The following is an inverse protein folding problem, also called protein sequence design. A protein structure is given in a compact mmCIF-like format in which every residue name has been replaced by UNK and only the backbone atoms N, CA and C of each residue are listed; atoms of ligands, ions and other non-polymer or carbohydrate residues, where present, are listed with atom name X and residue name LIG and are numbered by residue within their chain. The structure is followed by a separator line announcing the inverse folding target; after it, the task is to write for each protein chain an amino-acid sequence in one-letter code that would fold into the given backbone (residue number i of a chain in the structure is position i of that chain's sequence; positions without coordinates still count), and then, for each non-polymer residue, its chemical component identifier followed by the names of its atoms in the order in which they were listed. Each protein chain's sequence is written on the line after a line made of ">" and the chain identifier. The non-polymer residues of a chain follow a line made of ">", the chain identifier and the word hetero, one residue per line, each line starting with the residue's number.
data_IF_408457722456
#
_entry.id   IF_408457722456
#
_cell.length_a   1.000
_cell.length_b   1.000
_cell.length_c   1.000
_cell.angle_alpha   90.00
_cell.angle_beta   90.00
_cell.angle_gamma   90.00
#
_symmetry.space_group_name_H-M   'P 1'
#
loop_
_entity.id
_entity.type
_entity.pdbx_description
1 polymer ?
#
# COMPACT_ATOMS: atom_id res chain seq x y z
N UNK A 1 -83.11 3.80 -106.29
CA UNK A 1 -82.14 3.10 -106.23
C UNK A 1 -80.63 4.59 -105.74
N UNK A 2 -80.51 5.27 -105.91
CA UNK A 2 -79.71 6.40 -105.96
C UNK A 2 -80.01 6.96 -104.50
N UNK A 3 -80.98 7.54 -104.11
CA UNK A 3 -81.48 8.51 -102.97
C UNK A 3 -81.45 7.02 -101.62
N UNK A 4 -81.73 5.86 -101.68
CA UNK A 4 -82.41 4.69 -100.97
C UNK A 4 -80.61 4.50 -100.17
N UNK A 5 -79.70 4.48 -100.89
CA UNK A 5 -78.30 4.56 -100.90
C UNK A 5 -77.63 6.00 -100.32
N UNK A 6 -78.34 7.22 -100.17
CA UNK A 6 -78.00 7.84 -99.52
C UNK A 6 -78.10 8.23 -98.45
N UNK A 7 -79.66 7.94 -98.42
CA UNK A 7 -80.39 7.77 -96.89
C UNK A 7 -79.81 6.84 -95.72
N UNK A 8 -79.14 5.65 -96.32
CA UNK A 8 -78.88 4.72 -95.37
C UNK A 8 -77.60 5.19 -94.94
N UNK A 9 -76.20 5.99 -95.67
CA UNK A 9 -75.20 6.55 -95.49
C UNK A 9 -75.50 7.34 -94.51
N UNK A 10 -76.27 8.48 -94.35
CA UNK A 10 -76.73 9.70 -93.64
C UNK A 10 -76.93 8.70 -92.40
N UNK A 11 -77.87 8.21 -91.96
CA UNK A 11 -77.98 7.17 -91.33
C UNK A 11 -76.88 6.61 -90.41
N UNK A 12 -75.67 6.24 -90.91
CA UNK A 12 -74.42 5.20 -90.40
C UNK A 12 -74.25 6.60 -90.02
N UNK A 13 -73.46 7.70 -90.82
CA UNK A 13 -72.75 8.43 -90.23
C UNK A 13 -73.13 8.91 -88.90
N UNK A 14 -74.14 9.05 -88.67
CA UNK A 14 -75.00 9.73 -87.63
C UNK A 14 -75.01 8.90 -86.09
N UNK A 15 -74.89 7.19 -86.58
CA UNK A 15 -74.66 6.41 -85.80
C UNK A 15 -72.73 6.43 -85.48
N UNK A 16 -72.39 6.91 -85.63
CA UNK A 16 -70.49 6.66 -85.98
C UNK A 16 -70.12 8.32 -85.40
N UNK A 17 -70.95 9.17 -85.63
CA UNK A 17 -70.70 10.50 -84.37
C UNK A 17 -71.09 9.96 -83.34
N UNK A 18 -72.09 9.50 -82.97
CA UNK A 18 -72.63 8.85 -81.46
C UNK A 18 -71.58 7.93 -81.07
N UNK A 19 -71.04 7.03 -81.46
CA UNK A 19 -70.27 6.17 -80.95
C UNK A 19 -68.56 7.09 -80.91
N UNK A 20 -68.67 8.26 -81.50
CA UNK A 20 -67.15 9.02 -81.25
C UNK A 20 -67.63 9.95 -79.86
N UNK A 21 -69.06 10.41 -80.11
CA UNK A 21 -68.92 11.00 -78.53
C UNK A 21 -69.17 10.42 -77.46
N UNK A 22 -69.05 9.15 -77.28
CA UNK A 22 -69.30 7.73 -76.28
C UNK A 22 -68.18 7.67 -76.41
N UNK A 23 -66.93 7.66 -77.23
CA UNK A 23 -65.21 7.44 -76.56
C UNK A 23 -64.69 8.20 -75.89
N UNK A 24 -65.18 9.89 -76.42
CA UNK A 24 -64.29 11.00 -76.02
C UNK A 24 -64.90 10.68 -74.81
N UNK A 25 -66.08 10.52 -74.16
CA UNK A 25 -66.81 10.84 -72.54
C UNK A 25 -66.16 9.48 -71.60
N UNK A 26 -65.98 8.10 -72.34
CA UNK A 26 -65.05 7.34 -71.60
C UNK A 26 -63.54 7.93 -71.55
N UNK A 27 -62.85 8.61 -72.81
CA UNK A 27 -61.52 9.14 -72.38
C UNK A 27 -61.71 10.04 -71.75
N UNK A 28 -62.08 10.53 -71.25
CA UNK A 28 -61.92 11.56 -70.13
C UNK A 28 -62.44 11.30 -68.71
N UNK A 29 -63.46 10.12 -68.44
CA UNK A 29 -63.80 9.42 -67.39
C UNK A 29 -61.82 8.44 -66.97
N UNK A 30 -61.41 8.29 -67.51
CA UNK A 30 -60.01 7.30 -67.19
C UNK A 30 -58.96 8.44 -66.88
N UNK A 31 -59.35 9.54 -67.61
CA UNK A 31 -58.53 10.36 -67.15
C UNK A 31 -58.33 11.39 -65.41
N UNK A 32 -59.75 11.22 -65.41
CA UNK A 32 -60.03 11.92 -63.89
C UNK A 32 -59.88 10.77 -62.99
N UNK A 33 -59.92 9.70 -63.33
CA UNK A 33 -59.33 8.46 -62.38
C UNK A 33 -57.86 7.95 -62.21
N UNK A 34 -57.49 8.47 -62.92
CA UNK A 34 -56.21 8.44 -63.34
C UNK A 34 -55.22 9.55 -62.24
N UNK A 35 -55.94 10.79 -62.41
CA UNK A 35 -55.46 12.00 -61.67
C UNK A 35 -55.86 11.59 -59.86
N UNK A 36 -56.90 10.79 -60.01
CA UNK A 36 -57.51 10.30 -57.92
C UNK A 36 -56.63 9.31 -57.59
N UNK A 37 -55.77 8.97 -58.87
CA UNK A 37 -54.95 7.37 -58.41
C UNK A 37 -53.53 7.71 -57.92
N UNK A 38 -53.27 8.75 -58.50
CA UNK A 38 -51.71 9.69 -58.52
C UNK A 38 -51.54 10.79 -57.15
N UNK A 39 -52.62 11.02 -56.56
CA UNK A 39 -53.20 12.45 -55.74
C UNK A 39 -52.88 11.00 -54.78
N UNK A 40 -53.42 9.48 -54.77
CA UNK A 40 -53.71 8.47 -53.38
C UNK A 40 -52.28 8.06 -53.54
N UNK A 41 -51.45 7.64 -54.28
CA UNK A 41 -49.90 7.04 -54.29
C UNK A 41 -48.65 8.45 -53.57
N UNK A 42 -49.33 9.74 -53.94
CA UNK A 42 -48.57 10.87 -53.13
C UNK A 42 -48.60 10.95 -51.89
N UNK A 43 -49.97 10.77 -51.36
CA UNK A 43 -50.93 10.96 -49.93
C UNK A 43 -49.44 9.41 -49.03
N UNK A 44 -50.18 9.02 -50.04
CA UNK A 44 -49.16 7.34 -48.94
C UNK A 44 -47.71 7.59 -48.96
N UNK A 45 -47.12 8.12 -50.02
CA UNK A 45 -45.46 8.00 -49.55
C UNK A 45 -44.81 8.86 -48.61
N UNK A 46 -46.13 9.84 -48.29
CA UNK A 46 -45.46 11.37 -47.14
C UNK A 46 -45.87 10.38 -45.80
N UNK A 47 -46.60 9.37 -46.05
CA UNK A 47 -47.30 8.90 -44.16
C UNK A 47 -45.78 7.94 -43.64
N UNK A 48 -45.00 7.64 -44.64
CA UNK A 48 -44.47 6.32 -45.12
C UNK A 48 -42.86 6.91 -44.35
N UNK A 49 -42.40 8.02 -44.23
CA UNK A 49 -41.31 8.58 -44.07
C UNK A 49 -41.13 9.24 -42.31
N UNK A 50 -41.97 8.84 -41.69
CA UNK A 50 -41.52 8.63 -40.02
C UNK A 50 -42.22 7.48 -39.32
N UNK A 51 -41.29 7.42 -38.35
CA UNK A 51 -41.69 6.03 -37.37
C UNK A 51 -42.69 6.23 -36.38
N UNK A 52 -43.69 8.19 -36.57
CA UNK A 52 -44.69 8.15 -35.47
C UNK A 52 -45.41 9.45 -36.57
N UNK A 53 -46.79 9.10 -36.38
CA UNK A 53 -47.88 10.56 -37.12
C UNK A 53 -47.59 11.82 -36.84
N UNK A 54 -47.51 12.99 -36.99
CA UNK A 54 -47.17 13.96 -37.00
C UNK A 54 -48.08 14.50 -36.09
N UNK A 55 -49.53 14.07 -36.34
CA UNK A 55 -50.35 14.66 -34.78
C UNK A 55 -49.99 14.06 -33.73
N UNK A 56 -49.25 12.94 -33.61
CA UNK A 56 -48.36 12.30 -32.06
C UNK A 56 -47.31 13.20 -31.53
N UNK A 57 -46.92 13.29 -32.90
CA UNK A 57 -45.30 14.39 -32.29
C UNK A 57 -45.61 15.78 -31.69
N UNK A 58 -46.59 16.47 -32.28
CA UNK A 58 -47.01 17.49 -31.79
C UNK A 58 -48.25 17.52 -30.54
N UNK A 59 -48.28 16.66 -29.93
CA UNK A 59 -49.10 16.20 -28.64
C UNK A 59 -48.04 16.20 -28.37
N UNK A 60 -46.79 15.51 -28.07
CA UNK A 60 -45.43 15.32 -27.16
C UNK A 60 -44.57 16.29 -27.05
N UNK A 61 -44.82 17.26 -27.77
CA UNK A 61 -44.00 18.23 -28.12
C UNK A 61 -44.89 19.75 -26.69
N UNK A 62 -46.22 19.35 -26.59
CA UNK A 62 -47.06 20.33 -25.93
C UNK A 62 -47.36 19.43 -24.32
N UNK A 63 -46.60 18.77 -24.08
CA UNK A 63 -46.98 17.73 -22.69
C UNK A 63 -45.24 17.17 -23.21
N UNK A 64 -44.33 18.06 -22.74
CA UNK A 64 -43.00 17.35 -22.72
C UNK A 64 -42.56 16.17 -21.40
N UNK A 65 -41.78 15.44 -21.43
CA UNK A 65 -41.43 14.15 -20.09
C UNK A 65 -40.86 15.10 -18.70
N UNK A 66 -40.56 15.30 -17.73
CA UNK A 66 -39.96 15.58 -16.80
C UNK A 66 -40.10 14.47 -15.80
N UNK A 67 -39.31 15.19 -15.45
CA UNK A 67 -38.83 13.76 -13.92
C UNK A 67 -39.44 14.53 -12.29
N UNK A 68 -40.10 13.96 -11.68
CA UNK A 68 -40.87 14.37 -10.61
C UNK A 68 -39.45 13.82 -9.52
N UNK A 69 -39.91 14.38 -7.94
CA UNK A 69 -38.53 14.47 -7.31
C UNK A 69 -38.03 12.89 -6.75
N UNK A 70 -39.56 11.98 -7.22
CA UNK A 70 -39.01 10.28 -7.31
C UNK A 70 -38.54 9.40 -8.02
N UNK A 71 -38.36 10.32 -9.27
CA UNK A 71 -37.58 9.44 -10.30
C UNK A 71 -38.57 9.10 -11.44
N UNK A 72 -40.07 9.67 -11.37
CA UNK A 72 -40.81 8.92 -11.83
C UNK A 72 -41.46 9.56 -13.15
N UNK A 73 -42.25 9.79 -14.48
CA UNK A 73 -42.36 10.23 -15.43
C UNK A 73 -43.62 11.59 -14.48
N UNK A 74 -43.54 12.73 -14.49
CA UNK A 74 -44.50 13.72 -13.58
C UNK A 74 -46.15 13.38 -14.94
N UNK A 75 -46.68 13.61 -14.04
CA UNK A 75 -48.20 13.76 -14.28
C UNK A 75 -48.94 11.99 -13.72
N UNK A 76 -50.24 11.54 -14.40
CA UNK A 76 -50.98 10.80 -13.70
C UNK A 76 -49.80 8.97 -14.26
N UNK A 77 -50.07 8.58 -13.32
CA UNK A 77 -49.78 7.19 -13.60
C UNK A 77 -49.80 6.10 -14.78
N UNK A 78 -51.11 6.16 -15.48
CA UNK A 78 -51.41 5.59 -16.58
C UNK A 78 -51.00 6.05 -17.75
N UNK A 79 -50.44 7.39 -17.92
CA UNK A 79 -49.77 8.30 -18.57
C UNK A 79 -48.40 7.87 -18.74
N UNK A 80 -47.77 7.87 -17.50
CA UNK A 80 -46.37 7.85 -17.06
C UNK A 80 -45.76 5.84 -17.70
N UNK A 81 -46.53 4.97 -17.31
CA UNK A 81 -46.54 3.31 -17.80
C UNK A 81 -46.43 3.64 -19.51
N UNK A 82 -47.91 4.06 -20.04
CA UNK A 82 -47.61 3.97 -21.46
C UNK A 82 -46.61 5.08 -22.26
N UNK A 83 -46.21 6.12 -21.64
CA UNK A 83 -44.93 6.44 -22.29
C UNK A 83 -43.74 5.41 -22.54
N UNK A 84 -43.52 4.89 -20.98
CA UNK A 84 -42.77 3.77 -20.82
C UNK A 84 -42.67 2.57 -22.16
N UNK A 85 -44.03 2.23 -22.17
CA UNK A 85 -43.95 1.25 -22.76
C UNK A 85 -44.11 1.25 -24.34
N UNK A 86 -44.75 2.40 -24.57
CA UNK A 86 -44.41 3.19 -25.85
C UNK A 86 -42.65 3.13 -26.15
N UNK A 87 -41.65 3.91 -25.60
CA UNK A 87 -40.61 4.29 -25.65
C UNK A 87 -39.71 2.07 -26.00
N UNK A 88 -40.11 1.89 -24.75
CA UNK A 88 -39.29 0.55 -24.30
C UNK A 88 -40.08 -0.10 -26.16
N UNK A 89 -41.06 -0.59 -26.45
CA UNK A 89 -41.47 -0.93 -27.95
C UNK A 89 -40.25 -0.50 -29.00
N UNK A 90 -40.79 0.70 -28.96
CA UNK A 90 -39.75 1.31 -30.29
C UNK A 90 -38.21 0.95 -30.08
N UNK A 91 -37.72 0.90 -29.02
CA UNK A 91 -36.41 0.96 -28.04
C UNK A 91 -36.64 -0.40 -29.25
N UNK A 92 -37.42 -1.47 -28.87
CA UNK A 92 -37.18 -3.13 -28.85
C UNK A 92 -36.79 -3.11 -30.65
N UNK A 93 -37.89 -2.53 -31.52
CA UNK A 93 -37.76 -1.93 -32.52
C UNK A 93 -36.48 -1.80 -33.32
N UNK A 94 -35.85 -0.91 -32.94
CA UNK A 94 -34.54 0.09 -33.27
C UNK A 94 -33.44 -1.00 -33.07
N UNK A 95 -33.26 -1.63 -32.03
CA UNK A 95 -32.00 -2.84 -31.04
C UNK A 95 -32.01 -3.85 -31.34
N UNK A 96 -33.00 -4.25 -32.13
CA UNK A 96 -33.30 -5.93 -32.12
C UNK A 96 -34.02 -6.42 -31.08
N UNK A 97 -34.62 -5.49 -30.14
CA UNK A 97 -34.98 -6.80 -28.61
C UNK A 97 -36.58 -7.67 -29.47
N UNK A 98 -36.59 -8.13 -28.55
CA UNK A 98 -37.76 -9.17 -28.04
C UNK A 98 -38.60 -9.38 -27.06
N UNK A 99 -39.59 -9.35 -26.72
CA UNK A 99 -40.52 -9.54 -25.61
C UNK A 99 -39.59 -10.67 -24.59
N UNK A 100 -39.30 -11.76 -25.30
CA UNK A 100 -38.53 -12.78 -24.40
C UNK A 100 -37.16 -12.14 -23.91
N UNK A 101 -36.18 -11.52 -24.85
CA UNK A 101 -35.04 -10.56 -24.22
C UNK A 101 -35.44 -8.56 -24.68
N UNK A 102 -35.44 -8.73 -23.90
CA UNK A 102 -35.05 -7.16 -23.48
C UNK A 102 -33.50 -6.49 -23.88
N UNK A 103 -32.94 -7.07 -23.50
CA UNK A 103 -31.48 -6.21 -22.94
C UNK A 103 -30.79 -5.59 -24.29
N UNK A 104 -31.12 -6.08 -25.67
CA UNK A 104 -30.67 -4.89 -26.73
C UNK A 104 -31.28 -3.40 -26.55
N UNK A 105 -32.83 -3.59 -25.95
CA UNK A 105 -33.40 -2.40 -26.27
C UNK A 105 -33.00 -1.61 -25.08
N UNK A 106 -32.40 -2.15 -23.81
CA UNK A 106 -31.99 -1.54 -22.46
C UNK A 106 -30.72 -0.96 -22.87
N UNK A 107 -29.92 -1.66 -23.42
CA UNK A 107 -28.77 -1.36 -23.65
C UNK A 107 -28.50 0.01 -25.00
N UNK A 108 -29.24 -0.25 -25.83
CA UNK A 108 -29.33 1.23 -26.80
C UNK A 108 -29.99 2.28 -26.02
N UNK A 109 -30.64 1.94 -25.48
CA UNK A 109 -31.57 3.57 -24.25
C UNK A 109 -30.29 3.83 -23.25
N UNK A 110 -29.76 2.77 -22.77
CA UNK A 110 -28.54 3.46 -22.04
C UNK A 110 -27.52 3.96 -22.79
N UNK A 111 -27.12 3.43 -24.09
CA UNK A 111 -25.82 4.09 -25.02
C UNK A 111 -26.22 5.67 -25.10
N UNK A 112 -27.61 5.35 -25.60
CA UNK A 112 -28.40 6.91 -26.12
C UNK A 112 -28.20 7.78 -25.56
N UNK A 113 -28.77 7.77 -24.25
CA UNK A 113 -28.55 8.35 -22.92
C UNK A 113 -27.33 8.81 -22.48
N UNK A 114 -26.45 7.72 -22.11
CA UNK A 114 -24.49 7.66 -21.99
C UNK A 114 -24.34 8.82 -22.81
N UNK A 115 -24.56 8.44 -24.09
CA UNK A 115 -23.30 9.32 -25.04
C UNK A 115 -23.94 10.70 -25.44
N UNK A 116 -25.02 11.16 -25.26
CA UNK A 116 -26.47 11.87 -25.65
C UNK A 116 -26.39 13.07 -24.42
N UNK A 117 -26.70 12.85 -23.13
CA UNK A 117 -26.77 13.62 -22.20
C UNK A 117 -25.78 14.12 -21.76
N UNK A 118 -25.03 15.24 -21.16
CA UNK A 118 -24.28 15.82 -20.70
C UNK A 118 -24.18 15.27 -18.95
N UNK A 119 -23.01 15.08 -18.58
CA UNK A 119 -22.54 14.59 -16.84
C UNK A 119 -23.52 14.92 -15.40
N UNK A 120 -24.03 16.23 -15.69
CA UNK A 120 -24.66 16.95 -14.91
C UNK A 120 -26.19 16.41 -15.07
N UNK A 121 -26.57 16.34 -16.16
CA UNK A 121 -27.95 16.12 -16.48
C UNK A 121 -28.16 14.49 -15.82
N UNK A 122 -27.20 13.72 -16.13
CA UNK A 122 -27.29 11.98 -15.68
C UNK A 122 -26.82 12.05 -14.39
N UNK A 123 -26.18 12.98 -13.70
CA UNK A 123 -26.41 13.32 -12.02
C UNK A 123 -27.55 13.47 -11.47
N UNK A 124 -28.27 14.22 -12.10
CA UNK A 124 -29.52 14.63 -11.64
C UNK A 124 -30.49 13.70 -11.72
N UNK A 125 -30.30 12.94 -12.66
CA UNK A 125 -31.67 11.42 -13.04
C UNK A 125 -31.04 10.53 -12.17
N UNK A 126 -29.77 10.37 -11.81
CA UNK A 126 -29.63 9.56 -11.11
C UNK A 126 -29.77 9.45 -9.43
N UNK A 127 -29.34 10.62 -9.02
CA UNK A 127 -30.10 10.99 -7.46
C UNK A 127 -31.49 11.36 -7.54
N UNK A 128 -32.10 11.44 -8.62
CA UNK A 128 -33.66 11.28 -8.52
C UNK A 128 -34.32 9.80 -8.59
N UNK A 129 -33.39 8.73 -8.50
CA UNK A 129 -34.22 7.64 -9.26
C UNK A 129 -33.82 6.70 -7.66
N UNK A 130 -34.96 6.32 -7.45
CA UNK A 130 -34.69 5.66 -6.09
C UNK A 130 -33.89 4.54 -5.97
N UNK A 131 -34.58 3.80 -7.43
CA UNK A 131 -33.93 2.39 -7.56
C UNK A 131 -32.11 2.29 -8.15
N UNK A 132 -31.87 3.62 -8.39
CA UNK A 132 -29.92 3.73 -8.58
C UNK A 132 -29.35 3.49 -7.73
N UNK A 133 -30.25 4.81 -6.66
CA UNK A 133 -29.46 4.77 -5.31
C UNK A 133 -29.39 3.65 -4.30
N UNK A 134 -30.46 3.21 -4.18
CA UNK A 134 -30.58 2.01 -3.32
C UNK A 134 -30.55 0.67 -3.43
N UNK A 135 -30.05 0.43 -4.90
CA UNK A 135 -30.18 -1.04 -5.47
C UNK A 135 -28.79 -1.08 -5.94
N UNK A 136 -28.72 -0.16 -7.22
CA UNK A 136 -27.69 -0.15 -8.23
C UNK A 136 -26.27 0.34 -7.71
N UNK A 137 -26.59 1.31 -7.43
CA UNK A 137 -24.97 1.86 -7.23
C UNK A 137 -24.48 0.95 -5.91
N UNK A 138 -25.22 0.83 -4.56
CA UNK A 138 -24.76 -0.14 -3.53
C UNK A 138 -24.22 -1.52 -4.03
N UNK A 139 -24.73 -2.16 -5.51
CA UNK A 139 -23.82 -3.18 -6.07
C UNK A 139 -22.92 -2.74 -6.29
N UNK A 140 -22.41 -1.93 -7.58
CA UNK A 140 -21.67 -1.42 -7.60
C UNK A 140 -20.00 -1.16 -7.45
N UNK A 141 -20.53 -0.50 -6.04
CA UNK A 141 -19.80 -0.02 -4.64
C UNK A 141 -19.35 -1.23 -4.07
N UNK A 142 -20.32 -2.11 -3.83
CA UNK A 142 -19.84 -3.26 -2.92
C UNK A 142 -19.11 -4.22 -3.48
N UNK A 143 -19.19 -4.15 -4.97
CA UNK A 143 -18.14 -5.50 -5.69
C UNK A 143 -16.96 -4.40 -5.85
N UNK A 144 -16.72 -3.19 -5.86
CA UNK A 144 -15.71 -2.95 -6.13
C UNK A 144 -14.78 -2.91 -4.47
N UNK A 145 -15.70 -2.36 -3.70
CA UNK A 145 -15.40 -2.88 -1.83
C UNK A 145 -14.75 -4.20 -2.13
N UNK A 146 -15.24 -5.23 -2.46
CA UNK A 146 -15.04 -6.30 -2.08
C UNK A 146 -13.84 -6.82 -2.78
N UNK A 147 -13.36 -6.12 -4.02
CA UNK A 147 -12.43 -6.37 -4.76
C UNK A 147 -11.04 -5.74 -3.69
N UNK A 148 -11.30 -4.70 -3.38
CA UNK A 148 -10.61 -3.60 -2.61
C UNK A 148 -10.20 -4.11 -1.59
N UNK A 149 -11.06 -5.15 -0.59
CA UNK A 149 -10.95 -5.73 0.43
C UNK A 149 -9.83 -6.52 0.31
N UNK A 150 -9.81 -7.52 -0.63
CA UNK A 150 -8.88 -8.24 -1.01
C UNK A 150 -7.46 -8.22 -1.89
N UNK A 151 -7.41 -6.55 -1.95
CA UNK A 151 -5.82 -6.04 -2.92
C UNK A 151 -5.06 -5.80 -1.84
N UNK A 152 -3.81 -5.86 -2.58
CA UNK A 152 -2.41 -5.47 -1.69
C UNK A 152 -2.41 -4.00 -0.81
N UNK A 153 -2.76 -3.09 -1.47
CA UNK A 153 -3.61 -1.62 -0.92
C UNK A 153 -4.05 -1.86 0.51
N UNK A 154 -5.03 -2.69 0.80
CA UNK A 154 -5.58 -3.24 1.79
C UNK A 154 -4.61 -3.70 2.57
N UNK A 155 -4.38 -5.14 2.30
CA UNK A 155 -2.79 -5.31 2.90
C UNK A 155 -2.28 -4.75 3.95
N UNK A 156 -1.37 -3.49 2.83
CA UNK A 156 -0.42 -2.51 3.10
C UNK A 156 -1.08 -1.60 4.34
N UNK A 157 -2.32 -1.02 4.30
CA UNK A 157 -3.46 -0.48 5.08
C UNK A 157 -3.23 -1.09 6.47
N UNK A 158 -3.98 -2.38 6.30
CA UNK A 158 -3.77 -3.25 7.48
C UNK A 158 -2.21 -3.38 8.34
N UNK A 159 -1.06 -3.27 7.83
CA UNK A 159 -0.17 -3.85 8.34
C UNK A 159 0.11 -2.41 8.88
N UNK A 160 0.13 -1.20 8.23
CA UNK A 160 0.57 0.44 8.73
C UNK A 160 -0.33 0.40 10.07
N UNK A 161 -1.50 -0.02 10.25
CA UNK A 161 -2.57 -0.10 11.22
C UNK A 161 -2.23 -0.72 12.39
N UNK A 162 -1.56 -2.00 12.15
CA UNK A 162 -0.78 -3.05 13.11
C UNK A 162 -0.03 -2.33 14.12
N UNK A 163 0.89 -1.96 12.92
CA UNK A 163 2.29 -1.28 13.65
C UNK A 163 2.34 0.23 13.70
N UNK A 164 1.01 0.98 13.70
CA UNK A 164 1.35 2.66 13.66
C UNK A 164 1.60 2.90 15.54
N UNK A 165 2.36 3.79 15.41
CA UNK A 165 2.83 4.04 16.97
C UNK A 165 3.30 3.11 17.73
N UNK A 166 3.81 1.55 17.74
CA UNK A 166 3.84 0.76 17.87
C UNK A 166 3.26 -0.77 17.56
N UNK A 167 3.69 -1.75 18.13
CA UNK A 167 2.81 -2.92 17.66
C UNK A 167 1.47 -3.20 18.54
N UNK A 168 0.55 -3.15 18.23
CA UNK A 168 -0.95 -3.15 18.42
C UNK A 168 -1.10 -4.52 19.01
N UNK A 169 -1.91 -4.74 19.81
CA UNK A 169 -1.86 -5.71 20.69
C UNK A 169 -3.65 -6.42 19.62
N UNK A 170 -3.42 -7.61 19.68
CA UNK A 170 -4.48 -8.92 19.03
C UNK A 170 -5.72 -8.15 19.49
N UNK A 171 -6.06 -8.08 20.75
CA UNK A 171 -7.41 -7.63 21.20
C UNK A 171 -7.74 -5.85 21.03
N UNK A 172 -6.61 -5.13 20.59
CA UNK A 172 -7.06 -3.92 20.63
C UNK A 172 -7.01 -3.65 19.24
N UNK A 173 -6.63 -4.53 18.29
CA UNK A 173 -6.65 -4.51 16.49
C UNK A 173 -7.99 -4.79 16.44
N UNK A 174 -8.73 -5.92 17.02
CA UNK A 174 -9.58 -6.52 16.58
C UNK A 174 -10.89 -5.73 16.92
N UNK A 175 -10.66 -5.50 18.12
CA UNK A 175 -11.84 -5.01 19.24
C UNK A 175 -11.58 -3.47 18.97
N UNK A 176 -10.87 -2.69 19.27
CA UNK A 176 -11.16 -1.33 19.38
C UNK A 176 -10.83 -0.74 17.65
N UNK A 177 -9.74 -1.11 16.93
CA UNK A 177 -9.56 -0.48 15.61
C UNK A 177 -10.49 -1.32 14.74
N UNK A 178 -10.61 -2.32 14.27
CA UNK A 178 -11.48 -2.78 13.18
C UNK A 178 -12.60 -2.77 13.66
N UNK A 179 -13.18 -3.03 14.46
CA UNK A 179 -14.53 -2.62 15.53
C UNK A 179 -15.18 -1.37 14.80
N UNK A 180 -14.48 -0.33 15.37
CA UNK A 180 -14.34 0.92 15.26
C UNK A 180 -14.54 1.33 13.62
N UNK A 181 -13.73 1.37 12.72
CA UNK A 181 -13.65 1.73 11.66
C UNK A 181 -14.70 1.12 10.54
N UNK A 182 -15.23 -0.03 11.07
CA UNK A 182 -16.27 -1.18 10.42
C UNK A 182 -16.94 -1.50 10.45
N UNK A 183 -17.84 -1.19 11.87
CA UNK A 183 -19.11 -0.99 12.36
C UNK A 183 -19.62 -0.14 13.35
N UNK A 184 -21.12 0.27 12.74
CA UNK A 184 -21.71 0.64 13.95
C UNK A 184 -22.72 0.14 14.59
N UNK A 185 -22.74 0.98 16.15
CA UNK A 185 -23.91 0.18 17.12
C UNK A 185 -25.09 0.60 16.46
N UNK A 186 -26.37 -0.27 16.17
CA UNK A 186 -27.71 -0.35 15.67
C UNK A 186 -28.29 0.47 16.61
N UNK A 187 -29.09 1.92 16.64
CA UNK A 187 -29.58 2.29 18.02
C UNK A 187 -30.31 1.25 18.57
N UNK A 188 -31.56 0.24 17.94
CA UNK A 188 -32.43 -0.24 18.73
C UNK A 188 -31.82 -2.08 19.16
N UNK A 189 -30.58 -2.17 19.21
CA UNK A 189 -30.33 -3.88 19.17
C UNK A 189 -28.62 -3.81 19.43
N UNK A 190 -28.27 -4.46 20.65
CA UNK A 190 -26.81 -5.05 21.23
C UNK A 190 -26.29 -5.74 19.71
N UNK A 191 -26.93 -5.09 18.54
CA UNK A 191 -25.96 -6.00 17.15
C UNK A 191 -25.65 -4.37 16.90
N UNK A 192 -24.29 -5.31 16.31
CA UNK A 192 -23.22 -3.92 15.39
C UNK A 192 -23.87 -4.40 14.22
N UNK A 193 -24.14 -3.48 13.21
CA UNK A 193 -23.77 -3.06 12.06
C UNK A 193 -22.46 -2.68 10.97
N UNK A 194 -22.59 -2.62 9.72
CA UNK A 194 -21.03 -2.45 8.99
C UNK A 194 -21.55 -1.21 9.04
N UNK A 195 -20.36 -0.26 9.13
CA UNK A 195 -20.73 0.89 8.57
C UNK A 195 -20.24 1.33 7.58
N UNK A 196 -21.56 2.01 6.89
CA UNK A 196 -22.01 2.91 5.58
C UNK A 196 -21.76 3.91 5.45
N UNK A 197 -20.95 4.34 3.88
CA UNK A 197 -21.04 6.10 4.67
C UNK A 197 -22.43 6.57 2.76
N UNK A 198 -22.99 5.28 2.77
CA UNK A 198 -24.03 6.25 1.66
C UNK A 198 -25.26 4.74 1.99
N UNK A 199 -26.69 4.51 2.29
CA UNK A 199 -26.96 3.84 1.92
C UNK A 199 -26.95 2.33 1.50
N UNK A 200 -26.71 1.51 2.35
CA UNK A 200 -26.48 0.22 1.35
C UNK A 200 -24.68 0.17 0.89
N UNK A 201 -23.88 1.12 1.43
CA UNK A 201 -22.39 1.24 0.80
C UNK A 201 -21.49 1.16 2.02
N UNK A 202 -20.74 -0.19 1.58
CA UNK A 202 -20.20 -0.48 2.57
C UNK A 202 -18.73 0.11 2.70
N UNK A 203 -17.90 0.50 4.18
CA UNK A 203 -17.20 1.01 3.92
C UNK A 203 -15.96 -0.32 4.03
N UNK A 204 -14.77 -0.01 3.41
CA UNK A 204 -13.90 -1.60 2.81
C UNK A 204 -13.24 -1.49 4.35
N UNK A 205 -12.97 -2.76 4.81
CA UNK A 205 -13.11 -3.31 5.57
C UNK A 205 -11.08 -3.51 5.40
N UNK A 206 -10.33 -3.49 6.67
CA UNK A 206 -9.44 -3.50 7.16
C UNK A 206 -9.24 -5.04 7.12
N UNK A 207 -7.68 -6.01 7.22
CA UNK A 207 -7.68 -7.28 7.15
C UNK A 207 -7.99 -7.91 8.51
N UNK A 208 -8.80 -9.48 8.48
CA UNK A 208 -8.88 -10.06 9.90
C UNK A 208 -7.77 -10.18 10.36
N UNK A 209 -7.23 -10.20 11.64
CA UNK A 209 -6.25 -10.32 12.13
C UNK A 209 -5.22 -11.95 11.71
N UNK A 210 -5.73 -12.80 11.98
CA UNK A 210 -5.09 -14.27 11.32
C UNK A 210 -4.91 -14.05 10.20
N UNK A 211 -5.66 -13.37 9.27
CA UNK A 211 -5.34 -13.49 8.03
C UNK A 211 -4.13 -12.54 7.87
N UNK A 212 -4.02 -11.53 8.19
CA UNK A 212 -2.96 -10.53 8.53
C UNK A 212 -1.65 -10.99 8.91
N UNK A 213 -1.48 -11.84 9.52
CA UNK A 213 -0.54 -12.50 10.73
C UNK A 213 -0.01 -13.65 9.98
N UNK A 214 -1.14 -14.54 8.84
CA UNK A 214 -0.47 -15.68 8.18
C UNK A 214 0.60 -14.89 6.80
N UNK A 215 -0.47 -13.61 6.67
CA UNK A 215 0.42 -12.48 5.03
C UNK A 215 1.91 -12.55 5.79
N UNK A 216 1.27 -12.11 6.82
CA UNK A 216 2.84 -11.09 7.59
C UNK A 216 4.28 -12.73 7.92
N UNK A 217 3.46 -13.57 8.36
CA UNK A 217 4.37 -14.76 8.60
C UNK A 217 5.00 -14.79 7.05
N UNK A 218 4.50 -15.03 5.96
CA UNK A 218 4.99 -15.38 4.76
C UNK A 218 5.66 -14.17 4.01
N UNK A 219 6.10 -13.53 4.94
CA UNK A 219 6.81 -12.30 4.52
C UNK A 219 8.47 -13.21 4.19
N UNK A 220 8.87 -13.04 3.27
CA UNK A 220 10.56 -13.56 3.31
C UNK A 220 11.25 -12.67 4.13
N UNK A 221 11.73 -12.90 5.48
CA UNK A 221 12.71 -11.72 6.68
C UNK A 221 13.80 -12.32 6.61
N UNK A 222 14.17 -13.13 5.67
CA UNK A 222 15.61 -13.70 5.66
C UNK A 222 16.03 -14.85 6.35
N UNK A 223 17.22 -15.85 6.70
CA UNK A 223 17.42 -16.81 7.71
C UNK A 223 17.69 -16.31 8.71
N UNK A 224 17.16 -17.06 9.82
CA UNK A 224 17.00 -16.38 10.96
C UNK A 224 17.71 -17.75 11.97
N UNK A 225 18.93 -17.38 12.92
CA UNK A 225 19.65 -18.45 12.99
C UNK A 225 19.29 -18.36 14.77
N UNK A 226 19.50 -19.68 15.43
CA UNK A 226 19.27 -19.80 17.01
C UNK A 226 20.83 -19.29 17.38
N UNK A 227 20.99 -18.76 18.34
CA UNK A 227 21.71 -18.13 19.53
C UNK A 227 22.41 -19.79 20.02
N UNK A 228 21.60 -20.08 20.55
CA UNK A 228 21.95 -21.52 21.20
C UNK A 228 22.77 -22.54 20.77
N UNK A 229 22.39 -22.77 19.37
CA UNK A 229 22.45 -23.96 18.87
C UNK A 229 24.27 -23.44 18.36
N UNK A 230 24.60 -22.13 18.16
CA UNK A 230 26.08 -21.74 17.46
C UNK A 230 26.76 -21.17 18.69
N UNK A 231 26.16 -20.82 19.63
CA UNK A 231 27.43 -20.01 20.44
C UNK A 231 27.15 -20.61 21.90
N UNK A 232 25.93 -21.55 22.61
CA UNK A 232 25.80 -22.02 24.01
C UNK A 232 26.91 -23.38 23.44
N UNK A 233 27.48 -23.46 22.90
CA UNK A 233 28.17 -25.31 22.43
C UNK A 233 29.22 -25.14 24.09
N UNK A 234 29.23 -25.87 24.55
CA UNK A 234 30.26 -26.50 25.67
C UNK A 234 29.80 -25.32 26.63
N UNK A 235 28.54 -24.54 27.12
CA UNK A 235 28.12 -24.21 28.24
C UNK A 235 27.20 -24.93 29.10
N UNK A 236 27.04 -24.54 30.31
CA UNK A 236 25.90 -25.72 31.19
C UNK A 236 24.56 -24.75 30.68
N UNK A 237 23.67 -25.83 30.92
CA UNK A 237 22.06 -26.15 30.96
C UNK A 237 21.92 -24.17 30.79
N UNK A 238 22.20 -23.68 32.69
CA UNK A 238 21.52 -22.74 32.92
C UNK A 238 22.38 -21.79 32.35
N UNK A 239 23.59 -21.89 31.33
CA UNK A 239 23.82 -20.24 30.56
C UNK A 239 23.16 -20.91 29.01
N UNK A 240 22.44 -21.49 28.67
CA UNK A 240 21.68 -21.37 27.64
C UNK A 240 20.97 -20.22 27.42
N UNK A 241 21.02 -19.73 26.20
CA UNK A 241 20.00 -18.36 25.78
C UNK A 241 18.90 -18.84 24.85
N UNK A 242 18.17 -18.18 25.06
CA UNK A 242 17.09 -18.32 23.97
C UNK A 242 17.26 -17.03 23.20
N UNK A 243 17.21 -16.89 22.03
CA UNK A 243 17.51 -15.81 21.02
C UNK A 243 17.92 -16.03 19.80
N UNK A 244 17.18 -15.20 18.82
CA UNK A 244 17.45 -15.35 17.10
C UNK A 244 18.48 -14.24 16.57
N UNK A 245 19.39 -14.47 15.73
CA UNK A 245 20.34 -13.41 15.09
C UNK A 245 20.23 -13.70 13.45
N UNK A 246 20.40 -12.17 12.96
CA UNK A 246 20.50 -12.64 11.23
C UNK A 246 21.70 -11.99 11.16
N UNK A 247 22.15 -13.47 10.15
CA UNK A 247 23.63 -12.65 9.39
C UNK A 247 23.70 -11.38 8.98
N UNK A 248 24.58 -10.48 9.49
CA UNK A 248 24.83 -9.42 8.64
C UNK A 248 25.24 -8.67 7.36
N UNK A 249 25.83 -9.88 6.23
CA UNK A 249 26.28 -9.51 5.16
C UNK A 249 24.81 -9.63 4.36
N UNK A 250 23.98 -11.08 4.47
CA UNK A 250 22.28 -11.16 4.14
C UNK A 250 22.03 -9.90 4.33
N UNK A 251 21.96 -9.11 5.68
CA UNK A 251 20.64 -8.14 6.33
C UNK A 251 21.54 -6.75 5.51
N UNK A 252 22.29 -6.63 5.19
CA UNK A 252 23.04 -5.55 4.74
C UNK A 252 22.92 -5.48 3.56
N UNK A 253 22.70 -6.31 2.55
CA UNK A 253 22.58 -6.35 1.37
C UNK A 253 21.07 -6.52 0.79
N UNK A 254 19.91 -7.04 1.82
CA UNK A 254 18.86 -6.90 1.84
C UNK A 254 18.48 -5.59 2.15
N UNK A 255 19.04 -4.88 2.94
CA UNK A 255 18.42 -3.17 3.06
C UNK A 255 19.11 -2.37 1.98
N UNK A 256 20.10 -2.93 1.72
CA UNK A 256 20.84 -1.98 0.13
C UNK A 256 19.79 -1.80 -0.94
N UNK A 257 19.49 -3.10 -0.90
CA UNK A 257 18.84 -3.29 -2.46
C UNK A 257 17.28 -2.47 -2.03
N UNK A 258 16.65 -2.76 -1.02
CA UNK A 258 15.60 -1.89 -0.25
C UNK A 258 15.53 0.00 -0.53
N UNK A 259 16.85 0.04 0.50
CA UNK A 259 16.94 1.42 -0.28
C UNK A 259 17.39 2.16 -1.53
N UNK A 260 17.90 1.30 -2.02
CA UNK A 260 18.30 1.66 -3.92
C UNK A 260 16.76 1.80 -4.36
N UNK A 261 15.92 0.68 -4.02
CA UNK A 261 14.81 0.98 -4.64
C UNK A 261 13.74 2.10 -3.98
N UNK A 262 13.84 2.37 -3.03
CA UNK A 262 12.98 2.82 -2.33
C UNK A 262 13.46 4.79 -2.71
N UNK A 263 14.26 4.55 -3.11
CA UNK A 263 15.40 5.96 -3.27
C UNK A 263 14.66 6.87 -4.46
N UNK A 264 14.21 6.00 -5.13
CA UNK A 264 13.99 6.94 -6.62
C UNK A 264 12.13 7.57 -6.18
N UNK A 265 11.51 6.80 -5.25
CA UNK A 265 10.10 7.80 -5.05
C UNK A 265 10.31 8.56 -3.87
N UNK A 266 11.49 8.19 -2.62
CA UNK A 266 11.14 9.34 -1.51
C UNK A 266 11.55 10.49 -1.98
N UNK A 267 11.09 11.28 -0.96
CA UNK A 267 11.47 12.77 -1.49
C UNK A 267 12.58 13.78 -0.93
N UNK A 268 13.42 12.79 0.30
CA UNK A 268 14.13 12.32 0.97
C UNK A 268 14.99 11.26 0.83
N UNK A 269 15.89 11.89 -0.38
CA UNK A 269 16.77 11.06 -1.00
C UNK A 269 18.29 10.38 0.03
N UNK A 270 18.94 9.81 0.11
CA UNK A 270 20.08 9.24 0.08
C UNK A 270 21.38 10.00 -0.03
N UNK A 271 22.15 10.23 0.92
CA UNK A 271 23.31 10.97 0.67
C UNK A 271 24.12 10.60 0.87
N UNK A 272 25.51 10.64 -0.09
CA UNK A 272 26.48 9.80 -0.05
C UNK A 272 27.61 10.65 0.25
N UNK A 273 28.52 10.23 1.19
CA UNK A 273 29.44 11.07 2.09
C UNK A 273 31.11 10.76 1.42
N UNK A 274 31.70 11.62 1.58
CA UNK A 274 32.79 11.92 1.31
C UNK A 274 33.21 11.48 -0.41
N UNK A 275 32.29 12.05 -1.28
CA UNK A 275 32.92 12.07 -2.37
C UNK A 275 32.65 10.79 -2.91
N UNK A 276 32.48 9.95 -2.21
CA UNK A 276 32.46 8.83 -1.90
C UNK A 276 30.81 7.79 -3.55
N UNK A 277 31.37 6.97 -4.53
CA UNK A 277 30.11 6.89 -5.54
C UNK A 277 29.19 6.35 -4.46
N UNK A 278 27.68 6.33 -5.53
CA UNK A 278 26.36 5.74 -5.02
C UNK A 278 26.75 4.30 -5.13
N UNK A 279 25.99 4.03 -3.74
CA UNK A 279 26.15 2.63 -3.73
C UNK A 279 27.30 2.49 -2.22
N UNK A 280 27.69 3.62 -1.78
CA UNK A 280 28.67 3.47 -0.83
C UNK A 280 27.54 3.30 0.83
N UNK A 281 27.29 2.17 1.57
CA UNK A 281 26.64 3.26 2.56
C UNK A 281 27.27 2.88 4.11
N UNK A 282 27.01 3.63 5.01
CA UNK A 282 27.68 3.87 6.25
C UNK A 282 26.55 3.59 6.99
N UNK A 283 27.35 2.84 7.95
CA UNK A 283 26.24 1.67 8.69
C UNK A 283 26.63 2.39 10.00
N UNK A 284 25.58 1.70 11.09
CA UNK A 284 25.78 2.20 12.79
C UNK A 284 25.62 0.85 13.06
N UNK A 285 25.90 0.18 13.67
CA UNK A 285 25.95 -0.80 14.32
C UNK A 285 25.87 -0.77 16.23
N UNK A 286 24.98 -1.32 16.77
CA UNK A 286 25.03 -1.55 18.61
C UNK A 286 24.02 -2.16 18.91
N UNK A 287 24.41 -2.81 20.40
CA UNK A 287 23.48 -3.37 20.96
C UNK A 287 23.73 -2.72 22.49
N UNK A 288 22.46 -2.51 22.65
CA UNK A 288 21.41 -1.87 24.19
C UNK A 288 20.76 -3.47 24.91
N UNK A 289 21.28 -3.06 25.97
CA UNK A 289 20.17 -4.15 27.17
C UNK A 289 18.91 -3.38 27.74
N UNK A 290 17.97 -3.91 27.58
CA UNK A 290 16.81 -3.34 28.02
C UNK A 290 16.32 -4.11 29.65
N UNK A 291 16.04 -3.80 30.78
CA UNK A 291 15.88 -4.34 32.11
C UNK A 291 14.19 -5.27 31.98
N UNK A 292 14.23 -5.92 31.15
CA UNK A 292 12.82 -6.88 30.56
C UNK A 292 13.13 -8.08 30.69
N UNK A 293 12.49 -8.92 30.66
CA UNK A 293 12.33 -10.32 30.52
C UNK A 293 12.28 -11.35 31.50
N UNK A 294 12.79 -12.80 31.25
CA UNK A 294 12.33 -13.76 32.18
C UNK A 294 14.02 -13.49 33.27
N UNK A 295 14.71 -12.59 32.88
CA UNK A 295 16.39 -12.84 33.76
C UNK A 295 16.57 -11.21 34.04
N UNK A 296 15.40 -10.88 33.80
CA UNK A 296 15.15 -9.42 34.02
C UNK A 296 16.45 -8.66 33.06
N UNK A 297 16.65 -9.14 32.14
CA UNK A 297 17.15 -8.50 31.37
C UNK A 297 17.46 -9.15 29.34
N UNK A 298 16.86 -7.88 28.72
CA UNK A 298 16.76 -8.43 27.34
C UNK A 298 17.78 -7.75 26.40
N UNK A 299 18.45 -8.31 25.35
CA UNK A 299 19.56 -7.91 24.63
C UNK A 299 18.85 -7.88 22.74
N UNK A 300 19.31 -6.37 22.38
CA UNK A 300 18.79 -6.21 21.01
C UNK A 300 20.07 -5.92 20.71
N UNK A 301 20.72 -6.27 19.35
CA UNK A 301 21.84 -5.68 18.31
C UNK A 301 20.78 -4.70 17.18
N UNK A 302 21.04 -3.55 17.16
CA UNK A 302 20.40 -3.11 15.83
C UNK A 302 21.43 -2.46 14.75
N UNK A 303 21.10 -2.07 13.43
CA UNK A 303 21.43 -1.77 12.44
C UNK A 303 21.08 -0.85 11.58
N UNK A 304 21.88 0.48 11.81
CA UNK A 304 20.78 1.47 10.64
C UNK A 304 21.67 1.83 9.33
N UNK A 305 21.17 3.01 8.30
CA UNK A 305 22.51 3.27 7.44
C UNK A 305 22.36 5.01 7.98
N UNK A 306 23.78 5.45 8.32
CA UNK A 306 23.49 6.93 8.61
C UNK A 306 23.36 7.87 7.01
N UNK A 307 23.64 7.27 5.76
CA UNK A 307 22.93 7.70 4.56
C UNK A 307 21.75 7.99 4.69
N UNK A 308 20.74 7.73 5.62
CA UNK A 308 19.38 8.47 5.50
C UNK A 308 19.21 9.57 6.50
N UNK A 309 20.54 9.92 7.09
CA UNK A 309 20.83 11.73 7.81
C UNK A 309 19.57 11.81 8.71
N UNK A 310 18.59 12.67 8.37
CA UNK A 310 17.44 13.18 9.26
C UNK A 310 16.40 12.07 9.75
N UNK A 311 16.56 11.04 8.93
CA UNK A 311 15.97 9.92 9.61
C UNK A 311 16.64 9.01 10.39
N UNK A 312 17.49 8.81 11.03
CA UNK A 312 18.18 8.30 11.50
C UNK A 312 17.95 7.79 12.54
N UNK A 313 17.24 9.37 13.47
CA UNK A 313 16.94 9.03 14.68
C UNK A 313 15.19 8.03 14.75
N UNK A 314 14.51 8.09 13.23
CA UNK A 314 13.53 7.83 13.39
C UNK A 314 13.56 6.27 14.00
N UNK A 315 12.95 5.61 14.34
CA UNK A 315 12.42 4.47 15.11
C UNK A 315 12.43 3.56 13.85
N UNK A 316 11.70 3.79 12.64
CA UNK A 316 11.78 3.64 11.08
C UNK A 316 12.84 2.66 10.51
N UNK A 317 13.97 3.37 10.81
CA UNK A 317 15.26 3.12 10.08
C UNK A 317 16.48 2.19 11.05
N UNK A 318 16.21 1.94 11.98
CA UNK A 318 16.64 0.98 12.95
C UNK A 318 16.30 -0.67 12.99
N UNK A 319 17.30 -1.09 12.20
CA UNK A 319 16.72 -2.97 12.03
C UNK A 319 17.45 -3.74 12.99
N UNK A 320 16.52 -4.81 14.02
CA UNK A 320 16.84 -5.72 14.38
C UNK A 320 17.78 -7.13 13.70
N UNK A 321 19.32 -6.50 14.23
CA UNK A 321 19.95 -7.83 13.72
C UNK A 321 20.13 -9.08 14.99
N UNK A 322 19.96 -8.81 15.89
CA UNK A 322 19.70 -9.74 17.32
C UNK A 322 18.75 -9.45 18.09
N UNK A 323 18.01 -10.41 18.68
CA UNK A 323 17.61 -10.25 20.05
C UNK A 323 17.33 -11.40 20.96
N UNK A 324 17.76 -10.97 21.91
CA UNK A 324 18.07 -12.27 22.79
C UNK A 324 17.50 -12.11 24.47
N UNK A 325 16.68 -12.83 25.50
CA UNK A 325 16.44 -12.68 26.65
C UNK A 325 17.47 -13.02 27.42
N UNK A 326 18.62 -12.23 27.69
CA UNK A 326 20.05 -12.92 28.40
C UNK A 326 20.46 -10.80 28.78
N UNK A 327 21.42 -10.95 29.76
CA UNK A 327 22.57 -10.28 30.24
C UNK A 327 23.18 -9.76 28.95
N UNK A 328 23.86 -8.72 29.14
CA UNK A 328 24.97 -7.95 27.90
C UNK A 328 26.14 -8.86 27.91
N UNK A 329 26.00 -8.78 29.10
CA UNK A 329 28.00 -9.81 29.58
C UNK A 329 27.65 -11.47 29.59
N UNK A 330 27.22 -11.99 29.30
CA UNK A 330 26.87 -14.00 29.29
C UNK A 330 28.09 -13.98 27.79
N UNK A 331 28.39 -15.29 28.29
CA UNK A 331 29.35 -15.84 27.42
C UNK A 331 28.86 -16.08 25.64
N UNK A 332 27.61 -16.26 25.34
CA UNK A 332 27.47 -16.68 24.02
C UNK A 332 27.26 -15.13 23.57
N UNK A 333 26.50 -13.86 24.37
CA UNK A 333 26.67 -13.45 23.32
C UNK A 333 27.88 -12.08 23.14
N UNK A 334 29.37 -12.70 24.24
CA UNK A 334 30.16 -12.50 23.70
C UNK A 334 30.99 -13.17 22.64
N UNK A 335 30.47 -14.39 22.80
CA UNK A 335 31.18 -14.96 21.70
C UNK A 335 30.64 -14.46 20.22
N UNK A 336 29.16 -14.22 20.22
CA UNK A 336 28.58 -13.29 19.27
C UNK A 336 29.63 -12.34 18.67
N UNK A 337 29.95 -11.27 19.58
CA UNK A 337 29.92 -9.94 19.23
C UNK A 337 31.79 -10.01 18.90
N UNK A 338 32.39 -11.03 18.86
CA UNK A 338 33.84 -11.41 18.34
C UNK A 338 33.45 -11.80 17.27
N UNK A 339 32.60 -12.75 16.60
CA UNK A 339 32.01 -13.17 15.14
C UNK A 339 31.73 -12.02 14.76
N UNK A 340 30.50 -11.32 14.98
CA UNK A 340 29.93 -9.69 14.25
C UNK A 340 31.37 -8.92 14.23
N UNK A 341 32.61 -8.75 14.69
CA UNK A 341 33.97 -8.41 14.78
C UNK A 341 34.64 -8.79 13.72
N UNK A 342 34.48 -9.98 13.73
CA UNK A 342 35.37 -10.53 12.10
C UNK A 342 34.31 -10.28 10.82
N UNK A 343 33.16 -10.39 10.52
CA UNK A 343 32.07 -10.07 10.19
C UNK A 343 32.14 -8.79 9.10
N UNK A 344 31.89 -7.44 10.22
CA UNK A 344 32.59 -6.47 9.29
C UNK A 344 33.57 -6.01 9.04
N UNK A 345 34.85 -7.10 9.34
CA UNK A 345 36.11 -6.63 9.26
C UNK A 345 36.48 -6.87 7.61
N UNK A 346 35.71 -8.03 7.37
CA UNK A 346 35.43 -8.89 6.06
C UNK A 346 34.59 -8.07 5.39
N UNK A 347 33.45 -7.36 5.40
CA UNK A 347 32.74 -6.48 4.55
C UNK A 347 32.88 -5.24 4.57
N UNK A 348 33.86 -4.88 5.02
CA UNK A 348 34.70 -3.67 4.94
C UNK A 348 35.34 -3.64 3.24
N UNK A 349 36.24 -4.81 3.71
CA UNK A 349 36.92 -5.14 2.31
C UNK A 349 36.48 -5.42 1.06
N UNK A 350 34.91 -6.21 1.33
CA UNK A 350 34.44 -6.56 -0.16
C UNK A 350 33.59 -5.05 -0.83
N UNK A 351 33.34 -5.31 -2.25
CA UNK A 351 32.23 -5.09 -2.81
C UNK A 351 31.31 -5.97 -3.29
N UNK A 352 30.11 -5.78 -3.19
CA UNK A 352 29.09 -6.51 -3.84
C UNK A 352 28.22 -5.93 -4.69
N UNK A 353 27.41 -6.93 -5.63
CA UNK A 353 26.87 -6.71 -6.73
C UNK A 353 25.80 -6.82 -6.19
N UNK A 354 24.55 -6.07 -6.50
CA UNK A 354 23.30 -5.98 -5.90
C UNK A 354 22.08 -5.59 -7.52
N UNK A 355 21.16 -6.79 -7.31
CA UNK A 355 20.60 -6.31 -8.77
C UNK A 355 19.28 -5.31 -8.29
N UNK A 356 18.67 -4.37 -8.57
CA UNK A 356 17.71 -3.65 -8.46
C UNK A 356 17.30 -2.94 -9.81
N UNK A 357 15.53 -3.72 -10.14
CA UNK A 357 14.89 -3.30 -11.24
C UNK A 357 15.99 -3.43 -12.42
N UNK A 358 16.46 -4.71 -12.11
CA UNK A 358 17.35 -4.92 -13.55
C UNK A 358 18.91 -4.62 -13.84
N UNK A 359 18.90 -3.61 -13.10
CA UNK A 359 19.99 -2.83 -12.89
C UNK A 359 21.34 -3.64 -11.83
N UNK A 360 22.41 -3.51 -12.10
CA UNK A 360 23.64 -3.93 -11.06
C UNK A 360 24.02 -2.63 -10.28
N UNK A 361 23.60 -3.17 -9.17
CA UNK A 361 24.67 -1.84 -8.52
C UNK A 361 25.74 -2.80 -7.51
N UNK A 362 26.89 -1.42 -7.57
CA UNK A 362 28.10 -2.09 -6.45
C UNK A 362 28.36 -1.49 -5.56
N UNK A 363 27.60 -2.26 -4.32
CA UNK A 363 27.57 -1.51 -3.06
C UNK A 363 28.63 -2.59 -2.29
N UNK A 364 29.14 -1.29 -1.25
CA UNK A 364 30.15 -0.96 -0.58
C UNK A 364 29.74 -0.54 1.41
N UNK A 365 30.26 -0.96 2.51
CA UNK A 365 30.07 -0.92 3.42
C UNK A 365 31.01 -0.17 4.04
N UNK A 366 30.91 0.68 5.07
CA UNK A 366 31.92 1.07 5.80
C UNK A 366 30.79 1.31 7.28
N UNK A 367 31.75 1.14 8.15
CA UNK A 367 30.96 0.73 9.33
C UNK A 367 31.68 1.96 10.10
N UNK A 368 31.18 3.41 10.82
CA UNK A 368 31.12 4.56 10.93
C UNK A 368 30.71 4.94 12.44
N UNK A 369 29.77 4.49 13.24
CA UNK A 369 29.02 4.47 14.22
C UNK A 369 28.75 2.76 14.90
N UNK A 370 29.01 3.40 16.39
CA UNK A 370 28.92 2.56 17.31
C UNK A 370 28.01 2.56 18.51
N UNK A 371 27.01 2.90 18.43
CA UNK A 371 25.87 3.53 19.50
C UNK A 371 25.88 2.29 20.57
N UNK A 372 26.27 2.75 21.28
CA UNK A 372 26.13 1.77 22.98
C UNK A 372 26.45 2.63 24.02
N UNK A 373 25.48 1.91 24.91
CA UNK A 373 25.35 2.89 26.13
C UNK A 373 27.37 2.67 26.91
N UNK A 374 27.51 3.81 27.42
CA UNK A 374 28.92 4.05 27.85
C UNK A 374 29.77 2.10 28.86
N UNK A 375 28.42 2.10 29.50
CA UNK A 375 29.13 0.69 30.43
C UNK A 375 28.96 -0.38 29.49
N UNK A 376 28.30 -0.67 28.54
CA UNK A 376 28.48 -1.72 27.43
C UNK A 376 29.79 -1.66 26.73
N UNK A 377 30.01 0.09 26.21
CA UNK A 377 31.28 -0.01 25.57
C UNK A 377 32.66 -0.28 26.32
N UNK A 378 32.71 -0.06 27.88
CA UNK A 378 34.10 -0.18 28.65
C UNK A 378 33.60 -1.81 28.86
N UNK A 379 32.55 -2.44 28.59
CA UNK A 379 32.42 -4.29 28.70
C UNK A 379 33.38 -4.91 27.69
N UNK A 380 32.93 -3.90 26.77
CA UNK A 380 33.03 -4.48 25.21
C UNK A 380 34.68 -3.96 24.88
N UNK A 381 34.65 -3.34 25.67
CA UNK A 381 36.80 -2.87 25.27
C UNK A 381 37.13 -3.79 26.29
N UNK A 382 36.90 -4.44 27.46
CA UNK A 382 37.42 -5.13 28.47
C UNK A 382 38.25 -3.90 29.25
N UNK A 383 37.24 -3.18 29.74
CA UNK A 383 37.50 -1.99 30.52
C UNK A 383 36.75 -2.13 31.99
N UNK A 384 37.17 -1.56 33.01
CA UNK A 384 36.58 -1.30 34.10
C UNK A 384 35.25 -0.20 34.02
N UNK A 385 33.69 -1.18 34.30
CA UNK A 385 32.69 -0.11 34.82
C UNK A 385 33.60 0.94 35.24
N UNK A 386 33.24 2.43 34.44
CA UNK A 386 33.70 4.17 34.80
C UNK A 386 34.18 4.22 36.35
N UNK A 387 35.67 4.32 36.51
CA UNK A 387 36.07 3.61 37.59
C UNK A 387 36.26 5.52 38.70
N UNK A 388 35.98 5.24 39.65
CA UNK A 388 35.69 6.86 40.25
C UNK A 388 37.21 7.58 40.08
N UNK A 389 38.36 7.10 39.68
CA UNK A 389 39.27 8.03 39.05
C UNK A 389 39.14 8.38 38.17
N UNK A 390 39.11 7.59 37.19
CA UNK A 390 38.88 7.80 35.76
C UNK A 390 37.84 7.50 35.08
N UNK A 391 37.12 8.08 34.85
CA UNK A 391 35.59 7.95 34.27
C UNK A 391 35.10 7.80 32.97
N UNK A 392 36.04 8.22 32.08
CA UNK A 392 35.98 8.39 30.64
C UNK A 392 37.24 7.03 29.94
N UNK A 393 36.34 5.91 29.67
CA UNK A 393 36.87 5.07 28.66
C UNK A 393 37.81 5.24 27.54
N UNK A 394 37.74 6.51 26.98
CA UNK A 394 38.44 7.10 26.03
C UNK A 394 39.38 7.50 26.35
N UNK A 395 39.64 8.26 27.46
CA UNK A 395 40.57 9.20 27.62
C UNK A 395 41.38 9.50 28.78
N UNK A 396 42.42 9.63 29.36
CA UNK A 396 42.99 9.65 30.84
C UNK A 396 42.67 10.59 31.99
N UNK A 397 41.70 11.15 31.53
CA UNK A 397 40.48 11.99 32.27
C UNK A 397 39.90 11.60 34.05
N UNK A 398 40.95 12.14 34.58
CA UNK A 398 40.58 12.35 36.03
C UNK A 398 39.45 13.06 36.92
N UNK A 399 39.02 12.39 37.64
CA UNK A 399 37.37 13.30 38.66
C UNK A 399 38.18 14.23 39.12
N UNK A 400 39.49 14.62 39.48
CA UNK A 400 39.89 15.37 39.68
C UNK A 400 39.69 16.75 38.76
N UNK A 401 39.73 16.46 37.50
CA UNK A 401 39.86 17.30 36.52
C UNK A 401 38.48 17.85 35.46
N UNK A 402 36.95 16.94 36.39
CA UNK A 402 36.15 17.22 35.46
C UNK A 402 35.38 18.23 35.25
N UNK A 403 36.36 19.45 36.40
CA UNK A 403 35.62 20.94 36.31
C UNK A 403 36.44 21.30 35.17
N UNK A 404 37.50 21.04 34.45
CA UNK A 404 38.33 21.91 33.65
C UNK A 404 37.22 22.02 32.12
N UNK A 405 37.09 22.96 31.65
CA UNK A 405 36.15 23.09 30.30
C UNK A 405 36.97 23.69 29.48
N UNK A 406 38.57 24.35 29.86
CA UNK A 406 39.33 24.83 29.24
C UNK A 406 40.52 23.84 27.85
N UNK A 407 40.33 23.02 29.18
CA UNK A 407 41.62 21.60 28.06
C UNK A 407 41.04 20.96 27.38
N UNK A 408 41.70 20.64 26.35
CA UNK A 408 41.61 19.69 25.12
C UNK A 408 42.07 18.27 25.38
N UNK A 409 40.68 17.51 24.67
CA UNK A 409 41.49 15.97 24.46
C UNK A 409 42.07 16.13 22.95
N UNK A 410 43.12 15.16 22.95
CA UNK A 410 43.48 14.97 21.77
C UNK A 410 45.33 14.30 21.56
N UNK A 411 45.93 13.75 20.46
CA UNK A 411 46.98 13.48 20.25
C UNK A 411 48.22 14.08 20.90
N UNK A 412 48.09 15.68 20.30
CA UNK A 412 49.25 16.74 20.45
C UNK A 412 49.43 17.05 21.97
N UNK A 413 50.55 17.25 22.07
CA UNK A 413 51.45 17.58 23.26
C UNK A 413 50.64 18.87 23.56
N UNK A 414 49.60 19.46 23.30
CA UNK A 414 49.24 20.77 23.99
C UNK A 414 47.86 20.26 24.75
N UNK A 415 47.54 18.98 24.29
CA UNK A 415 46.17 18.13 25.18
C UNK A 415 45.94 17.66 26.33
N UNK A 416 45.56 18.27 27.29
CA UNK A 416 45.81 17.78 28.87
C UNK A 416 45.56 16.53 29.39
N UNK A 417 44.53 15.62 28.45
CA UNK A 417 43.82 14.25 27.96
C UNK A 417 44.24 14.20 26.94
N UNK A 418 44.64 13.00 27.20
CA UNK A 418 45.36 11.65 26.05
C UNK A 418 44.35 10.55 25.79
N UNK A 419 44.34 10.46 24.29
CA UNK A 419 43.42 8.96 24.07
C UNK A 419 44.67 7.95 25.15
N UNK A 420 43.95 6.92 25.47
CA UNK A 420 44.15 5.96 26.02
C UNK A 420 45.20 5.44 25.37
N UNK A 421 46.77 4.60 25.34
CA UNK A 421 47.16 3.80 24.62
C UNK A 421 46.77 2.43 24.21
N UNK A 422 46.44 1.81 23.53
CA UNK A 422 46.01 0.18 23.40
C UNK A 422 46.68 -0.72 23.63
N UNK A 423 48.10 -0.23 22.86
CA UNK A 423 49.19 -0.94 23.97
C UNK A 423 49.57 -1.25 25.14
N UNK A 424 49.45 -0.10 25.90
CA UNK A 424 49.84 -0.15 27.14
C UNK A 424 48.54 -1.04 27.97
N UNK A 425 47.24 -0.31 27.47
CA UNK A 425 45.99 -1.00 28.49
C UNK A 425 46.11 -2.36 28.28
N UNK A 426 46.73 -3.22 26.70
CA UNK A 426 46.92 -4.71 26.92
C UNK A 426 47.57 -5.20 28.26
N UNK A 427 48.98 -4.59 28.50
CA UNK A 427 50.03 -4.95 29.13
C UNK A 427 49.18 -4.81 30.63
N UNK A 428 48.61 -3.58 30.88
CA UNK A 428 47.68 -3.50 32.58
C UNK A 428 46.18 -4.68 32.32
N UNK A 429 45.82 -5.02 31.54
CA UNK A 429 44.84 -5.89 31.44
C UNK A 429 45.70 -7.47 31.64
N UNK A 430 46.71 -7.63 31.05
CA UNK A 430 47.06 -9.01 30.93
C UNK A 430 48.10 -8.99 32.40
N UNK A 431 48.41 -7.82 33.07
CA UNK A 431 48.87 -7.70 34.68
C UNK A 431 47.24 -8.42 35.51
N UNK A 432 46.36 -7.70 34.99
CA UNK A 432 45.45 -7.89 36.13
C UNK A 432 44.72 -9.53 36.47
N UNK A 433 44.65 -9.89 34.76
CA UNK A 433 44.79 -11.27 34.55
C UNK A 433 45.35 -12.56 35.09
N UNK A 434 46.66 -11.63 35.14
CA UNK A 434 47.65 -13.05 35.56
C UNK A 434 47.64 -12.60 37.56
N UNK A 435 47.13 -11.27 37.68
CA UNK A 435 46.86 -10.95 39.37
C UNK A 435 45.40 -11.63 40.09
N UNK A 436 45.04 -12.39 39.01
CA UNK A 436 43.29 -12.44 39.25
C UNK A 436 43.61 -14.51 39.43
N UNK A 437 44.81 -15.34 38.85
CA UNK A 437 44.96 -16.23 38.97
C UNK A 437 46.12 -16.10 40.16
N UNK A 438 46.92 -15.17 40.49
CA UNK A 438 47.57 -15.30 41.99
C UNK A 438 46.48 -15.56 43.08
N UNK A 439 45.32 -14.28 42.88
CA UNK A 439 44.75 -14.39 43.71
C UNK A 439 43.58 -15.63 44.16
N UNK A 440 43.54 -16.52 42.95
CA UNK A 440 42.49 -17.45 42.53
C UNK A 440 43.30 -18.66 43.63
N UNK A 441 44.54 -18.62 43.80
CA UNK A 441 45.30 -19.56 44.69
C UNK A 441 45.77 -19.11 46.25
N UNK A 442 45.33 -18.03 46.67
CA UNK A 442 45.39 -17.41 48.00
C UNK A 442 44.10 -17.61 48.80
N UNK A 443 44.74 -18.08 50.25
CA UNK A 443 43.43 -18.31 51.22
C UNK A 443 42.36 -17.19 51.87
N UNK A 444 42.25 -16.18 50.71
CA UNK A 444 41.43 -14.87 51.32
C UNK A 444 40.35 -15.25 51.39
N UNK A 445 39.54 -14.35 52.36
CA UNK A 445 38.16 -15.26 52.90
C UNK A 445 37.50 -14.62 51.35
N UNK A 446 36.19 -15.63 51.39
CA UNK A 446 35.57 -14.84 50.08
C UNK A 446 34.83 -13.81 50.08
N UNK A 447 34.31 -13.52 51.24
CA UNK A 447 34.49 -11.83 51.47
C UNK A 447 35.31 -10.87 50.63
N UNK A 448 36.33 -10.91 50.78
CA UNK A 448 37.37 -9.90 50.38
C UNK A 448 37.63 -10.65 49.11
N UNK A 449 37.18 -11.34 48.10
CA UNK A 449 36.91 -10.80 46.71
C UNK A 449 36.11 -10.39 45.68
N UNK A 450 36.27 -8.76 45.60
CA UNK A 450 35.34 -7.95 44.88
C UNK A 450 34.68 -8.59 43.43
N UNK A 451 34.19 -9.88 43.38
CA UNK A 451 33.99 -10.29 41.75
C UNK A 451 33.09 -8.66 40.78
N UNK A 452 33.01 -8.03 41.36
CA UNK A 452 31.46 -7.23 41.39
C UNK A 452 32.62 -6.46 40.01
N UNK A 453 33.96 -6.06 39.80
CA UNK A 453 34.41 -5.13 39.43
C UNK A 453 35.59 -5.25 38.66
N UNK A 454 36.02 -6.60 37.63
CA UNK A 454 37.02 -6.65 36.52
C UNK A 454 36.57 -7.48 35.54
N UNK A 455 36.45 -6.52 34.89
CA UNK A 455 35.88 -7.25 33.45
C UNK A 455 37.21 -7.94 32.56
N UNK A 456 36.76 -8.86 31.99
CA UNK A 456 37.84 -9.91 30.83
C UNK A 456 38.09 -9.40 29.81
N UNK A 457 38.95 -9.55 29.34
CA UNK A 457 39.30 -9.10 27.93
C UNK A 457 39.01 -9.46 26.98
N UNK A 458 38.75 -7.84 26.24
CA UNK A 458 38.07 -8.00 24.55
C UNK A 458 39.15 -7.55 23.40
N UNK A 459 39.27 -8.24 22.79
CA UNK A 459 40.22 -7.93 21.68
C UNK A 459 38.95 -7.14 20.84
N UNK A 460 39.06 -6.17 20.62
CA UNK A 460 37.60 -4.92 19.40
C UNK A 460 38.56 -3.96 19.16
N UNK A 461 39.04 -4.07 17.41
CA UNK A 461 39.87 -3.16 16.89
C UNK A 461 39.33 -1.96 16.60
N UNK A 462 37.89 -1.46 16.88
CA UNK A 462 37.09 -0.44 17.13
C UNK A 462 38.14 0.61 17.80
N UNK A 463 38.46 0.61 19.24
CA UNK A 463 38.86 1.62 20.33
C UNK A 463 39.98 2.14 19.63
N UNK A 464 40.44 1.50 18.75
CA UNK A 464 41.79 2.25 18.17
C UNK A 464 41.20 3.42 16.84
N UNK A 465 39.93 3.14 16.33
CA UNK A 465 39.58 3.85 15.21
C UNK A 465 38.44 4.90 15.73
N UNK A 466 38.35 4.92 16.80
CA UNK A 466 37.95 5.94 17.62
C UNK A 466 38.43 6.76 18.26
N UNK A 467 39.88 6.53 18.40
CA UNK A 467 40.87 7.17 19.14
C UNK A 467 42.38 7.84 18.23
N UNK A 468 42.09 6.86 17.22
CA UNK A 468 42.85 7.60 15.83
C UNK A 468 41.80 8.93 14.81
#
# INVERSE_FOLDING_TARGET
>A
KQEELTQKLVAENKKLKGKQAKLKRLQSKVRTADEDIQERIKKKKNSEKGFFTLSFTEKRLQSPTALNEKGNINGPERTARRKIQETSEVAMKIHGGTPSNMQPAYFGLFATLSNGASASTLTDMFYKSPTVMTKVIPNVVNEKVKAFDNSKTNFVRSVNVLYRNGLVSKEKYIISIRSALSMNNKENSNSKSHTEFMSNCNVPRILPYKELMYKIKGIDIGNLYDLNEQFCTGLGNDDHIEGKYRDLTELLLRLAQFYLKVNEHRLDKLIWYNNKQAGHFNVAIGGDGAPFGKADSALAWLVSFLNCVHRISSRNENFLLLGANCSEDCEAIRRYVLKLSQDIKEIEKKTYSVSVDGQLWNVSFSFDMFPNDMKYIAYLAGELSISATYFSPFANVKKADICDTKSAFGVEPSHKWKPWTYQARIKVASAVAKKKQELSHSSLKPTTFRNKGLGQNFHLCWVKRLTE
#
